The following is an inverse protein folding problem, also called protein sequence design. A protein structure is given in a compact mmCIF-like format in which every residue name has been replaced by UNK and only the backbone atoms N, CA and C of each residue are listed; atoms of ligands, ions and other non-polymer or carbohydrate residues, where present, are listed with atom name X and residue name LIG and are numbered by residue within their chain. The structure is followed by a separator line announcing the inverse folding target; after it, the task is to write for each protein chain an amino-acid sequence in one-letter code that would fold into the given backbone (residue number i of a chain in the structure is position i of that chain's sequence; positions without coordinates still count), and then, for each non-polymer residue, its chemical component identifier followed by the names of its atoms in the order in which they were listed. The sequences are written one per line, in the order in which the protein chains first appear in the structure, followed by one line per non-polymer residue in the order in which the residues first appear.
data_IF_616046136793
#
_entry.id   IF_616046136793
#
_cell.length_a   1.000
_cell.length_b   1.000
_cell.length_c   1.000
_cell.angle_alpha   90.00
_cell.angle_beta   90.00
_cell.angle_gamma   90.00
#
_symmetry.space_group_name_H-M   'P 1'
#
loop_
_entity.id
_entity.type
_entity.pdbx_description
1 polymer ?
#
# COMPACT_ATOMS: atom_id res chain seq x y z
N UNK A 1 -5.51 5.21 17.48
CA UNK A 1 -5.82 6.00 16.50
C UNK A 1 -4.95 7.76 16.60
N UNK A 2 -5.11 8.67 17.96
CA UNK A 2 -4.12 9.20 17.86
C UNK A 2 -2.88 9.36 17.88
N UNK A 3 -2.48 8.22 17.89
CA UNK A 3 -0.87 8.52 17.75
C UNK A 3 -0.81 7.96 16.05
N UNK A 4 -1.90 7.25 15.45
CA UNK A 4 -1.63 6.86 13.89
C UNK A 4 -1.39 8.04 13.24
N UNK A 5 -1.51 9.34 13.84
CA UNK A 5 -2.06 10.31 13.10
C UNK A 5 -0.95 11.31 13.51
N UNK A 6 -0.47 11.65 14.73
CA UNK A 6 0.58 13.00 15.01
C UNK A 6 1.83 12.26 14.26
N UNK A 7 1.86 10.86 13.90
CA UNK A 7 3.36 10.51 12.82
C UNK A 7 3.06 11.03 11.83
N UNK A 8 2.00 11.31 11.02
CA UNK A 8 1.61 11.57 9.57
C UNK A 8 1.42 12.84 9.21
N UNK A 9 1.76 14.08 10.47
CA UNK A 9 1.52 15.23 10.20
C UNK A 9 2.36 15.92 9.40
N UNK A 10 3.20 16.21 8.88
CA UNK A 10 4.00 16.88 8.24
C UNK A 10 5.46 16.41 7.40
N UNK A 11 6.08 14.74 7.71
CA UNK A 11 7.01 14.49 7.21
C UNK A 11 6.66 12.58 6.57
N UNK A 12 6.12 12.26 6.86
CA UNK A 12 5.84 10.63 6.59
C UNK A 12 5.11 9.98 5.23
N UNK A 13 4.77 11.08 5.13
CA UNK A 13 3.67 10.72 3.63
C UNK A 13 4.63 10.66 2.62
N UNK A 14 5.69 12.10 2.86
CA UNK A 14 6.59 12.01 2.21
C UNK A 14 7.97 10.94 2.63
N UNK A 15 8.38 10.99 3.36
CA UNK A 15 9.35 9.52 4.12
C UNK A 15 8.69 8.16 3.73
N UNK A 16 7.41 7.83 3.41
CA UNK A 16 6.60 6.43 3.04
C UNK A 16 6.93 6.46 1.73
N UNK A 17 6.34 7.51 0.90
CA UNK A 17 6.23 7.72 -0.67
C UNK A 17 7.98 7.88 -1.11
N UNK A 18 8.83 8.14 0.06
CA UNK A 18 10.56 8.74 -0.54
C UNK A 18 10.96 7.28 -0.04
N UNK A 19 10.91 6.60 0.74
CA UNK A 19 11.42 5.14 0.69
C UNK A 19 10.84 4.48 -0.61
N UNK A 20 9.18 4.46 -0.79
CA UNK A 20 8.67 3.59 -1.76
C UNK A 20 9.17 3.88 -2.95
N UNK A 21 9.42 5.43 -3.21
CA UNK A 21 9.85 5.44 -4.82
C UNK A 21 11.16 5.23 -4.23
N UNK A 22 12.14 5.19 -3.35
CA UNK A 22 13.24 4.71 -3.69
C UNK A 22 13.13 3.36 -3.32
N UNK A 23 12.34 2.85 -3.35
CA UNK A 23 12.52 1.01 -3.47
C UNK A 23 11.84 1.00 -4.87
N UNK A 24 10.81 1.24 -5.23
CA UNK A 24 10.41 1.53 -6.84
C UNK A 24 11.25 1.58 -7.85
N UNK A 25 12.01 2.86 -7.39
CA UNK A 25 13.09 3.29 -8.42
C UNK A 25 14.57 3.17 -8.28
N UNK A 26 14.50 2.76 -6.67
CA UNK A 26 15.86 1.30 -6.74
C UNK A 26 15.37 0.15 -7.87
N UNK A 27 14.35 -0.26 -7.95
CA UNK A 27 14.24 -1.68 -8.37
C UNK A 27 13.90 -1.02 -9.74
N UNK A 28 13.54 0.34 -10.20
CA UNK A 28 13.86 0.79 -11.31
C UNK A 28 15.27 1.13 -12.64
N UNK A 29 16.00 1.45 -11.37
CA UNK A 29 17.80 1.14 -11.54
C UNK A 29 18.10 -0.25 -11.85
N UNK A 30 17.93 -0.54 -10.84
CA UNK A 30 18.75 -2.15 -10.77
C UNK A 30 17.31 -2.87 -12.51
N UNK A 31 17.69 -3.09 -13.74
CA UNK A 31 16.50 -3.05 -14.64
C UNK A 31 16.46 -4.43 -14.60
N UNK A 32 16.23 -4.98 -13.57
CA UNK A 32 15.44 -6.55 -13.26
C UNK A 32 14.29 -6.81 -13.16
N UNK A 33 13.39 -6.26 -12.14
CA UNK A 33 11.64 -5.67 -12.20
C UNK A 33 10.72 -5.73 -13.13
N UNK A 34 10.18 -6.78 -14.11
CA UNK A 34 9.02 -6.73 -15.15
C UNK A 34 8.11 -5.56 -14.09
N UNK A 35 7.25 -5.00 -15.13
CA UNK A 35 6.06 -4.26 -14.58
C UNK A 35 4.86 -4.77 -13.91
N UNK A 36 4.46 -6.08 -13.87
CA UNK A 36 3.90 -7.17 -13.23
C UNK A 36 4.34 -7.47 -11.51
N UNK A 37 5.94 -7.23 -11.24
CA UNK A 37 6.36 -7.23 -10.22
C UNK A 37 6.31 -5.75 -9.20
N UNK A 38 6.51 -4.95 -9.96
CA UNK A 38 5.28 -3.75 -10.00
C UNK A 38 4.25 -3.95 -9.09
N UNK A 39 3.49 -4.31 -10.08
CA UNK A 39 1.72 -3.99 -10.08
C UNK A 39 1.78 -5.17 -8.85
N UNK A 40 2.11 -5.84 -8.30
CA UNK A 40 2.08 -6.92 -7.56
C UNK A 40 2.29 -6.20 -6.40
N UNK A 41 3.43 -5.64 -5.94
CA UNK A 41 3.51 -4.24 -5.01
C UNK A 41 2.43 -3.49 -4.76
N UNK A 42 1.77 -2.55 -5.52
CA UNK A 42 1.28 -1.36 -5.48
C UNK A 42 -0.11 -2.45 -5.38
N UNK A 43 -0.69 -3.77 -5.66
CA UNK A 43 -1.69 -4.17 -5.29
C UNK A 43 -1.86 -4.15 -3.55
N UNK A 44 -0.84 -5.02 -3.29
CA UNK A 44 -0.42 -4.95 -1.88
C UNK A 44 -1.00 -3.71 -0.94
N UNK A 45 -0.29 -2.82 -1.25
CA UNK A 45 0.04 -1.46 -0.96
C UNK A 45 -1.44 -0.69 -0.65
N UNK A 46 -1.91 -0.56 -2.05
CA UNK A 46 -3.46 0.36 -2.08
C UNK A 46 -4.45 -0.65 -1.16
N UNK A 47 -4.27 -2.38 -1.01
CA UNK A 47 -5.07 -2.73 -0.41
C UNK A 47 -5.72 -3.30 0.76
N UNK A 48 -4.00 -3.20 1.30
CA UNK A 48 -3.84 -3.17 3.01
C UNK A 48 -4.68 -1.74 3.87
N UNK A 49 -4.40 -0.37 3.05
CA UNK A 49 -5.12 0.49 3.47
C UNK A 49 -6.50 0.60 3.02
N UNK A 50 -7.26 0.10 2.14
CA UNK A 50 -8.78 0.33 1.74
C UNK A 50 -9.03 -0.69 2.78
N UNK A 51 -8.48 -1.82 3.54
CA UNK A 51 -9.09 -2.71 3.88
C UNK A 51 -8.90 -2.28 5.40
N UNK A 52 -8.06 -1.68 5.95
CA UNK A 52 -7.54 -0.62 6.82
C UNK A 52 -8.87 0.36 7.54
N UNK A 53 -8.72 1.01 6.09
CA UNK A 53 -9.77 2.21 5.80
C UNK A 53 -11.35 1.82 6.31
N UNK A 54 -11.69 0.67 5.78
CA UNK A 54 -13.09 0.40 5.78
C UNK A 54 -12.92 0.07 6.84
N UNK A 55 -12.29 -0.17 7.75
CA UNK A 55 -12.41 -1.16 9.14
C UNK A 55 -12.86 0.14 10.42
N UNK A 56 -12.05 0.86 9.94
CA UNK A 56 -11.89 2.41 10.84
C UNK A 56 -12.72 3.25 10.70
N UNK A 57 -13.46 3.09 9.27
CA UNK A 57 -13.94 4.49 8.78
C UNK A 57 -15.34 4.68 10.10
N UNK A 58 -15.96 3.88 10.51
CA UNK A 58 -17.15 4.40 11.33
C UNK A 58 -16.36 4.78 13.18
N UNK A 59 -15.53 4.47 13.26
CA UNK A 59 -14.83 4.62 14.47
C UNK A 59 -14.33 6.23 14.57
N UNK A 60 -13.75 6.41 13.30
CA UNK A 60 -12.44 7.62 13.32
C UNK A 60 -13.34 8.48 13.69
N UNK A 61 -12.44 9.05 14.67
CA UNK A 61 -12.53 10.47 16.11
C UNK A 61 -12.47 11.70 14.27
N UNK A 62 -13.41 12.58 14.33
CA UNK A 62 -13.62 13.19 13.32
C UNK A 62 -12.97 14.99 14.13
N UNK A 63 -12.51 15.28 15.04
CA UNK A 63 -12.03 16.18 16.05
C UNK A 63 -10.84 16.83 15.04
N UNK A 64 -9.98 15.77 14.42
CA UNK A 64 -8.20 15.93 14.05
C UNK A 64 -8.58 15.70 12.44
N UNK A 65 -8.52 17.30 11.65
CA UNK A 65 -8.98 16.61 10.48
C UNK A 65 -7.69 15.85 9.51
N UNK A 66 -6.10 15.68 10.06
CA UNK A 66 -5.44 14.84 9.32
C UNK A 66 -5.71 13.45 9.83
N UNK A 67 -6.51 12.93 11.03
CA UNK A 67 -6.77 12.07 10.93
C UNK A 67 -7.88 11.06 10.23
N UNK A 68 -9.02 12.11 9.83
CA UNK A 68 -10.05 12.24 9.68
C UNK A 68 -10.27 12.21 7.75
N UNK A 69 -9.49 12.62 7.72
CA UNK A 69 -8.95 13.05 5.69
C UNK A 69 -8.05 11.63 5.72
N UNK A 70 -7.41 10.97 6.37
CA UNK A 70 -6.14 9.78 5.83
C UNK A 70 -7.39 8.82 5.74
N UNK A 71 -8.27 8.80 6.88
CA UNK A 71 -9.89 7.52 6.46
C UNK A 71 -10.46 7.39 5.07
N UNK A 72 -10.57 9.01 5.21
CA UNK A 72 -11.59 9.22 3.88
C UNK A 72 -10.98 9.22 2.44
N UNK A 73 -9.89 9.52 2.53
CA UNK A 73 -9.04 8.98 1.08
C UNK A 73 -8.61 7.99 1.08
N UNK A 74 -8.78 7.17 2.19
CA UNK A 74 -8.45 5.33 1.62
C UNK A 74 -9.54 4.67 1.87
N UNK A 75 -10.55 5.10 1.88
CA UNK A 75 -12.09 4.16 2.01
C UNK A 75 -12.94 5.05 0.96
N UNK A 76 -14.31 4.36 0.90
CA UNK A 76 -15.45 4.86 0.12
C UNK A 76 -15.20 4.39 -1.40
N UNK A 77 -16.37 4.44 -2.57
CA UNK A 77 -16.52 3.56 -3.52
C UNK A 77 -14.98 4.27 -4.86
N UNK A 78 -14.80 5.30 -4.52
CA UNK A 78 -13.78 5.45 -5.55
C UNK A 78 -12.51 4.80 -5.19
N UNK A 79 -11.95 4.89 -3.93
CA UNK A 79 -10.52 3.94 -3.65
C UNK A 79 -10.62 2.52 -3.94
N UNK A 80 -12.48 2.37 -3.42
CA UNK A 80 -12.55 0.46 -3.94
C UNK A 80 -12.35 0.51 -5.57
N UNK A 81 -12.76 1.07 -6.41
CA UNK A 81 -12.62 1.02 -7.55
C UNK A 81 -10.96 1.36 -8.38
N UNK A 82 -10.27 1.96 -7.43
CA UNK A 82 -8.98 2.33 -7.72
C UNK A 82 -8.20 1.12 -7.65
N UNK A 83 -8.49 -0.02 -6.40
CA UNK A 83 -7.76 -1.14 -5.69
C UNK A 83 -8.27 -2.18 -7.08
N UNK A 84 -9.43 -2.71 -6.98
CA UNK A 84 -10.09 -3.35 -7.89
C UNK A 84 -9.89 -3.44 -9.06
N UNK A 85 -9.31 -2.27 -9.94
CA UNK A 85 -8.89 -2.20 -11.09
C UNK A 85 -7.45 -2.67 -11.25
N UNK A 86 -6.81 -2.06 -9.76
CA UNK A 86 -5.53 -2.86 -9.94
C UNK A 86 -4.98 -4.63 -9.97
N UNK A 87 -6.04 -4.64 -9.07
CA UNK A 87 -6.11 -6.25 -9.00
C UNK A 87 -6.30 -6.96 -10.15
N UNK A 88 -7.75 -6.66 -11.15
CA UNK A 88 -8.06 -7.04 -11.85
C UNK A 88 -6.75 -6.66 -13.22
N UNK A 89 -6.20 -5.84 -13.52
CA UNK A 89 -4.60 -5.57 -13.69
C UNK A 89 -3.25 -6.45 -13.60
N UNK A 90 -3.28 -6.80 -12.27
CA UNK A 90 -2.92 -7.92 -12.17
C UNK A 90 -3.01 -9.42 -12.63
N UNK A 91 -4.59 -9.81 -12.16
CA UNK A 91 -5.29 -10.95 -12.62
C UNK A 91 -4.78 -10.78 -14.20
N UNK A 92 -5.29 -10.08 -15.06
CA UNK A 92 -4.69 -9.84 -16.57
C UNK A 92 -3.25 -10.46 -16.69
N UNK A 93 -2.74 -9.91 -16.21
CA UNK A 93 -0.80 -10.11 -16.56
C UNK A 93 -0.65 -11.28 -16.07
N UNK A 94 -1.09 -11.92 -14.98
CA UNK A 94 -0.93 -13.24 -14.63
C UNK A 94 -1.59 -14.27 -15.30
N UNK A 95 -2.50 -14.07 -16.18
CA UNK A 95 -2.95 -14.92 -17.29
C UNK A 95 -1.78 -15.21 -18.62
N UNK A 96 -0.87 -13.64 -18.74
CA UNK A 96 0.08 -13.70 -19.61
C UNK A 96 1.08 -14.20 -19.59
N UNK A 97 1.78 -14.53 -18.28
CA UNK A 97 2.79 -14.81 -18.03
C UNK A 97 2.90 -16.45 -17.80
N UNK A 98 4.52 -16.62 -17.55
CA UNK A 98 4.87 -18.26 -17.37
C UNK A 98 4.85 -18.49 -15.99
N UNK A 99 4.90 -19.72 -15.42
CA UNK A 99 5.36 -19.93 -14.21
C UNK A 99 6.62 -19.42 -12.60
N UNK A 100 7.56 -19.51 -13.94
CA UNK A 100 8.62 -18.51 -12.84
C UNK A 100 8.08 -16.51 -13.02
N UNK A 101 7.79 -16.28 -14.03
CA UNK A 101 7.11 -14.93 -14.11
C UNK A 101 6.40 -14.93 -12.76
N UNK A 102 5.40 -15.74 -12.79
CA UNK A 102 4.23 -15.82 -11.69
C UNK A 102 4.75 -15.94 -10.25
N UNK A 103 5.77 -16.73 -9.81
CA UNK A 103 6.33 -17.41 -8.83
C UNK A 103 7.03 -15.76 -8.38
N UNK A 104 8.13 -15.19 -9.65
CA UNK A 104 8.78 -13.61 -8.78
C UNK A 104 7.79 -12.81 -8.00
N UNK A 105 5.96 -12.60 -8.94
CA UNK A 105 5.26 -11.57 -8.72
C UNK A 105 4.62 -12.40 -7.05
N UNK A 106 4.49 -13.03 -7.32
CA UNK A 106 4.10 -14.24 -5.71
C UNK A 106 4.90 -13.59 -4.63
N UNK A 107 6.09 -13.38 -4.78
CA UNK A 107 7.41 -13.41 -4.06
C UNK A 107 7.30 -11.61 -3.67
N UNK A 108 7.16 -10.77 -4.90
CA UNK A 108 7.18 -9.47 -4.36
C UNK A 108 5.90 -9.11 -3.62
N UNK A 109 4.83 -9.64 -4.00
CA UNK A 109 3.30 -9.90 -3.40
C UNK A 109 3.68 -9.90 -1.50
N UNK A 110 4.18 -11.43 -0.88
CA UNK A 110 4.65 -11.83 -0.30
C UNK A 110 5.12 -10.80 0.63
N UNK A 111 6.73 -10.23 -0.41
CA UNK A 111 7.39 -9.31 0.97
C UNK A 111 6.68 -8.00 0.78
N UNK A 112 5.85 -7.55 -0.14
CA UNK A 112 4.89 -6.29 0.37
C UNK A 112 4.01 -6.48 1.39
N UNK A 113 3.39 -7.76 1.44
CA UNK A 113 2.69 -7.86 2.74
C UNK A 113 3.57 -7.83 4.08
N UNK A 114 4.41 -8.28 4.16
CA UNK A 114 5.32 -8.34 5.29
C UNK A 114 5.30 -7.06 5.76
N UNK A 115 6.28 -6.25 4.33
CA UNK A 115 6.67 -4.71 4.85
C UNK A 115 5.39 -3.87 5.22
N UNK A 116 4.18 -3.80 5.08
CA UNK A 116 3.04 -3.64 5.08
C UNK A 116 2.79 -3.82 6.82
N UNK A 117 3.02 -4.81 7.13
CA UNK A 117 2.72 -5.55 8.77
C UNK A 117 3.71 -4.54 9.47
N UNK A 118 4.92 -5.15 8.90
CA UNK A 118 6.29 -4.40 9.84
C UNK A 118 5.85 -2.64 9.69
N UNK A 119 5.67 -1.75 8.73
CA UNK A 119 5.07 -0.77 9.37
C UNK A 119 4.17 -0.48 9.77
N UNK A 120 2.72 -1.26 10.05
CA UNK A 120 1.98 -0.62 11.05
C UNK A 120 2.63 -1.07 11.91
N UNK A 121 3.42 -2.04 12.55
CA UNK A 121 3.66 -2.59 13.76
C UNK A 121 4.50 -1.39 14.25
N UNK A 122 5.64 -1.33 13.89
CA UNK A 122 6.63 0.17 13.87
C UNK A 122 5.57 1.26 14.56
N UNK A 123 4.50 1.71 13.57
CA UNK A 123 4.15 2.92 13.66
C UNK A 123 2.83 2.85 15.75
N UNK A 124 2.67 1.55 15.84
CA UNK A 124 2.44 1.29 16.85
C UNK A 124 2.66 1.81 17.92
N UNK A 125 4.21 1.37 17.53
CA UNK A 125 5.21 0.50 18.56
C UNK A 125 6.66 2.12 19.41
N UNK A 126 6.28 2.77 18.00
CA UNK A 126 7.38 4.21 18.12
C UNK A 126 6.28 5.06 18.85
N UNK A 127 7.02 5.32 20.59
CA UNK A 127 6.41 5.85 21.43
C UNK A 127 7.52 7.43 21.04
#
# INVERSE_FOLDING_TARGET
MKQFCLIWGDIFACLFLTLYLLYVYSLHLNACMHHREILSVLVVCEWSYLSWGQKVENMTNRDSFVTYEWVDLHCGKYFEGVVNYLRCLLDKEGDMIDDEGRERCKTCFLKAVQLEEEFFDYAYSSN
#
